data_IF_277387532140
#
_entry.id   IF_277387532140
#
_cell.length_a   1.000
_cell.length_b   1.000
_cell.length_c   1.000
_cell.angle_alpha   90.00
_cell.angle_beta   90.00
_cell.angle_gamma   90.00
#
_symmetry.space_group_name_H-M   'P 1'
#
loop_
_entity.id
_entity.type
_entity.pdbx_description
1 polymer ?
#
# COMPACT_ATOMS: atom_id res chain seq x y z
N UNK A 1 11.52 -26.40 -12.25
CA UNK A 1 10.68 -25.66 -12.85
C UNK A 1 11.49 -24.57 -12.79
N UNK A 2 12.21 -24.14 -13.33
CA UNK A 2 13.34 -23.42 -13.57
C UNK A 2 12.33 -22.19 -13.60
N UNK A 3 11.95 -21.28 -12.41
CA UNK A 3 11.73 -19.55 -12.56
C UNK A 3 13.15 -19.08 -12.80
N UNK A 4 12.92 -18.61 -13.84
CA UNK A 4 14.06 -17.79 -14.51
C UNK A 4 13.56 -16.48 -13.94
N UNK A 5 14.57 -16.01 -12.70
CA UNK A 5 14.61 -14.41 -12.52
C UNK A 5 15.15 -13.87 -13.42
N UNK A 6 14.70 -12.79 -13.76
CA UNK A 6 15.03 -11.85 -15.38
C UNK A 6 13.79 -10.57 -15.09
N UNK A 7 14.29 -9.69 -15.84
CA UNK A 7 13.89 -8.21 -15.91
C UNK A 7 13.60 -8.07 -17.36
N UNK A 8 12.45 -7.92 -17.59
CA UNK A 8 12.10 -6.92 -19.08
C UNK A 8 11.97 -5.59 -18.97
N UNK A 9 12.01 -4.68 -19.80
CA UNK A 9 11.61 -3.76 -20.30
C UNK A 9 10.44 -3.44 -21.56
N UNK A 10 9.72 -3.26 -21.44
CA UNK A 10 8.59 -2.87 -22.60
C UNK A 10 8.43 -1.02 -22.81
N UNK A 11 8.71 -0.50 -23.56
CA UNK A 11 8.30 0.63 -23.54
C UNK A 11 6.99 1.56 -22.20
N UNK A 12 8.06 2.28 -21.34
CA UNK A 12 7.27 2.77 -20.51
C UNK A 12 6.97 1.69 -19.09
N UNK A 13 7.36 0.40 -19.52
CA UNK A 13 7.56 -0.66 -18.31
C UNK A 13 7.92 -1.22 -18.28
N UNK A 14 7.99 -1.87 -17.03
CA UNK A 14 9.40 -2.41 -16.11
C UNK A 14 8.91 -3.82 -15.85
N UNK A 15 9.07 -5.33 -16.05
CA UNK A 15 8.61 -6.49 -15.73
C UNK A 15 10.07 -6.96 -15.21
N UNK A 16 9.61 -7.57 -13.70
CA UNK A 16 10.80 -8.54 -13.04
C UNK A 16 9.85 -9.63 -12.47
N UNK A 17 10.05 -10.24 -12.65
CA UNK A 17 9.60 -11.78 -11.57
C UNK A 17 10.73 -11.82 -10.95
N UNK A 18 9.98 -12.97 -9.67
CA UNK A 18 11.02 -13.35 -8.83
C UNK A 18 12.28 -13.24 -8.29
N UNK A 19 12.17 -11.67 -7.88
CA UNK A 19 12.95 -10.55 -7.10
C UNK A 19 13.35 -11.43 -5.84
N UNK A 20 14.02 -11.53 -5.22
CA UNK A 20 14.25 -12.14 -3.77
C UNK A 20 14.65 -10.74 -3.02
N UNK A 21 13.86 -11.18 -1.59
CA UNK A 21 14.11 -10.17 -0.43
C UNK A 21 14.69 -10.82 -0.02
N UNK A 22 15.28 -9.94 1.14
CA UNK A 22 16.30 -10.51 2.52
C UNK A 22 15.26 -12.28 2.44
N UNK A 23 16.57 -12.90 3.12
CA UNK A 23 16.02 -14.27 3.64
C UNK A 23 16.25 -14.49 4.89
N UNK A 24 16.96 -12.96 5.74
CA UNK A 24 17.70 -13.58 6.99
C UNK A 24 16.54 -11.94 7.84
N UNK A 25 16.53 -12.23 9.37
CA UNK A 25 16.09 -11.03 10.08
C UNK A 25 16.96 -10.09 10.30
N UNK A 26 17.20 -9.02 9.27
CA UNK A 26 18.39 -7.61 9.55
C UNK A 26 17.58 -6.70 10.64
N UNK A 27 18.19 -5.83 11.60
CA UNK A 27 17.70 -5.02 12.40
C UNK A 27 17.86 -3.91 11.50
N UNK A 28 17.36 -3.05 10.72
CA UNK A 28 17.14 -2.38 10.10
C UNK A 28 16.54 -1.28 10.34
N UNK A 29 16.46 0.34 10.29
CA UNK A 29 15.82 1.51 10.87
C UNK A 29 15.14 1.67 9.23
N UNK A 30 14.92 0.86 8.24
CA UNK A 30 13.80 1.02 7.24
C UNK A 30 13.25 -0.88 6.79
N UNK A 31 12.13 -0.43 6.35
CA UNK A 31 11.26 -1.50 5.76
C UNK A 31 12.01 -2.51 4.31
N UNK A 32 12.17 -3.49 5.03
CA UNK A 32 12.87 -4.49 4.56
C UNK A 32 11.95 -5.48 3.58
N UNK A 33 12.20 -6.05 2.32
CA UNK A 33 11.26 -6.49 1.64
C UNK A 33 11.70 -8.10 1.87
N UNK A 34 11.22 -9.30 1.74
CA UNK A 34 11.14 -10.72 2.67
C UNK A 34 10.69 -11.62 1.36
N UNK A 35 10.86 -12.53 1.40
CA UNK A 35 10.29 -13.31 0.46
C UNK A 35 10.77 -13.03 -1.34
N UNK A 36 10.28 -14.44 -1.64
CA UNK A 36 9.71 -14.07 -3.35
C UNK A 36 8.84 -13.04 -3.98
N UNK A 37 9.09 -12.46 -4.78
CA UNK A 37 7.91 -11.46 -5.11
C UNK A 37 7.93 -10.83 -6.85
N UNK A 38 7.10 -10.83 -7.61
CA UNK A 38 6.98 -10.08 -8.75
C UNK A 38 6.46 -8.81 -8.89
N UNK A 39 7.25 -7.87 -9.72
CA UNK A 39 6.96 -6.28 -9.47
C UNK A 39 6.61 -5.78 -11.12
N UNK A 40 5.58 -5.21 -11.55
CA UNK A 40 5.01 -4.15 -12.59
C UNK A 40 5.71 -2.98 -12.00
N UNK A 41 6.32 -2.17 -13.11
CA UNK A 41 6.73 -0.99 -12.69
C UNK A 41 6.37 0.07 -13.93
N UNK A 42 5.60 0.94 -14.02
CA UNK A 42 4.61 2.33 -14.47
C UNK A 42 5.95 3.67 -14.26
N UNK A 43 5.30 4.46 -15.26
CA UNK A 43 5.63 5.82 -14.99
C UNK A 43 4.79 6.19 -13.68
N UNK A 44 3.54 5.68 -13.81
CA UNK A 44 3.15 6.60 -12.57
C UNK A 44 3.13 5.81 -10.73
N UNK A 45 3.61 4.23 -11.13
CA UNK A 45 3.30 3.24 -10.30
C UNK A 45 4.33 1.89 -10.27
N UNK A 46 4.54 1.77 -8.91
CA UNK A 46 5.05 0.11 -9.16
C UNK A 46 3.94 -0.52 -7.88
N UNK A 47 3.75 -1.63 -8.60
CA UNK A 47 2.88 -2.31 -8.82
C UNK A 47 3.95 -4.14 -8.06
N UNK A 48 3.40 -4.72 -6.68
CA UNK A 48 4.30 -5.76 -6.55
C UNK A 48 3.29 -6.83 -6.48
N UNK A 49 3.29 -7.80 -6.36
CA UNK A 49 2.49 -9.29 -6.56
C UNK A 49 3.51 -10.43 -6.06
N UNK A 50 2.38 -10.97 -5.33
CA UNK A 50 3.06 -12.64 -4.64
C UNK A 50 2.90 -13.41 -5.70
N UNK A 51 3.48 -14.67 -4.94
CA UNK A 51 3.32 -16.23 -5.72
C UNK A 51 2.38 -16.26 -6.66
N UNK A 52 1.10 -15.50 -6.10
CA UNK A 52 -0.26 -16.23 -6.62
C UNK A 52 -0.41 -15.37 -7.93
N UNK A 53 0.43 -14.20 -8.37
CA UNK A 53 0.08 -12.95 -9.08
C UNK A 53 -1.24 -12.47 -8.40
N UNK A 54 -1.08 -12.42 -6.74
CA UNK A 54 -2.13 -11.15 -6.87
C UNK A 54 -1.42 -9.86 -6.11
N UNK A 55 -1.90 -8.66 -6.52
CA UNK A 55 -1.32 -7.39 -5.83
C UNK A 55 -1.14 -7.46 -4.61
N UNK A 56 -0.05 -7.21 -3.78
CA UNK A 56 0.05 -6.86 -2.52
C UNK A 56 0.02 -5.50 -1.87
N UNK A 57 1.37 -4.77 -2.99
CA UNK A 57 1.53 -3.98 -2.70
C UNK A 57 1.19 -2.20 -3.92
N UNK A 58 0.90 -1.54 -3.92
CA UNK A 58 1.29 -0.29 -4.52
C UNK A 58 2.16 1.05 -4.27
N UNK A 59 2.79 1.24 -4.96
CA UNK A 59 3.49 2.73 -4.52
C UNK A 59 3.16 3.54 -5.91
N UNK A 60 2.93 4.78 -5.78
CA UNK A 60 2.96 5.70 -6.75
C UNK A 60 4.41 6.32 -6.56
N UNK A 61 4.83 6.88 -7.89
CA UNK A 61 6.18 7.51 -8.75
C UNK A 61 5.58 8.23 -9.00
N UNK A 62 4.96 9.43 -9.34
CA UNK A 62 4.51 10.93 -9.71
C UNK A 62 5.24 11.95 -8.62
N UNK A 63 6.03 12.99 -9.27
CA UNK A 63 6.66 13.63 -8.42
C UNK A 63 5.44 14.29 -7.49
N UNK A 64 4.09 14.22 -6.99
CA UNK A 64 3.70 14.68 -6.27
C UNK A 64 3.29 12.90 -5.44
N UNK A 65 4.10 12.32 -5.79
CA UNK A 65 3.42 11.02 -5.01
C UNK A 65 4.17 11.75 -3.36
N UNK A 66 3.85 11.46 -2.70
CA UNK A 66 4.11 11.72 -0.95
C UNK A 66 5.70 11.72 -0.71
N UNK A 67 6.31 10.30 -1.17
CA UNK A 67 7.54 9.83 -0.90
C UNK A 67 7.88 8.69 -1.53
N UNK A 68 8.92 8.36 -2.17
CA UNK A 68 9.29 7.19 -2.61
C UNK A 68 9.72 5.70 -1.23
N UNK A 69 9.30 6.43 0.08
CA UNK A 69 9.25 5.43 1.00
C UNK A 69 7.45 4.58 1.62
N UNK A 70 6.87 5.77 1.14
CA UNK A 70 5.11 5.32 1.65
C UNK A 70 4.64 4.37 0.12
N UNK A 71 3.72 3.67 0.96
CA UNK A 71 3.46 2.67 -0.19
C UNK A 71 1.74 2.38 0.92
N UNK A 72 1.01 2.05 -0.19
CA UNK A 72 -0.44 1.21 -0.57
C UNK A 72 -0.92 -0.31 -0.58
N UNK A 73 -0.86 -0.80 0.95
CA UNK A 73 -0.68 -2.22 0.89
C UNK A 73 -2.40 -2.79 0.68
N UNK A 74 -2.78 -3.76 0.11
CA UNK A 74 -3.96 -4.30 0.03
C UNK A 74 -3.88 -5.33 0.98
N UNK A 75 -5.14 -5.07 2.12
CA UNK A 75 -6.03 -6.00 2.82
C UNK A 75 -6.56 -7.51 2.44
N UNK A 76 -6.82 -8.21 3.22
CA UNK A 76 -7.32 -9.60 2.77
C UNK A 76 -9.07 -9.19 2.38
N UNK A 77 -9.71 -8.33 2.99
CA UNK A 77 -10.96 -7.66 2.64
C UNK A 77 -10.90 -6.81 0.85
N UNK A 78 -9.26 -6.40 0.52
CA UNK A 78 -9.54 -5.58 -0.69
C UNK A 78 -9.35 -4.48 -0.75
N UNK A 79 -9.30 -3.84 0.29
CA UNK A 79 -9.37 -2.55 1.16
C UNK A 79 -7.92 -1.89 0.88
N UNK A 80 -7.32 -1.00 0.40
CA UNK A 80 -5.74 0.08 0.47
C UNK A 80 -5.61 0.28 1.42
N UNK A 81 -5.04 -0.11 2.32
CA UNK A 81 -4.30 0.79 3.64
C UNK A 81 -3.07 1.51 3.49
N UNK A 82 -2.96 2.83 3.75
CA UNK A 82 -1.93 3.73 2.87
C UNK A 82 -0.85 3.52 4.29
N UNK A 83 0.88 3.68 3.92
CA UNK A 83 1.50 3.10 4.79
C UNK A 83 2.05 4.57 4.56
N UNK A 84 2.31 5.52 5.64
CA UNK A 84 3.19 7.01 5.94
C UNK A 84 4.03 6.74 6.33
N UNK A 85 5.57 7.43 5.67
CA UNK A 85 6.80 7.31 6.75
C UNK A 85 6.87 8.44 7.13
N UNK A 86 5.52 9.53 7.77
CA UNK A 86 5.59 10.45 8.57
C UNK A 86 5.80 11.67 8.02
N UNK A 87 6.28 11.94 6.69
CA UNK A 87 7.20 13.54 6.81
C UNK A 87 8.06 14.02 6.91
N UNK A 88 8.81 15.27 6.63
CA UNK A 88 9.69 16.01 7.71
C UNK A 88 9.35 17.07 8.38
N UNK A 89 7.85 17.31 8.26
CA UNK A 89 7.32 18.08 8.95
C UNK A 89 6.75 17.39 10.33
N UNK A 90 7.30 16.45 10.50
CA UNK A 90 6.98 15.92 11.80
C UNK A 90 5.69 15.43 12.52
N UNK A 91 5.20 15.14 14.39
CA UNK A 91 4.75 15.12 14.83
C UNK A 91 3.25 16.41 15.16
N UNK A 92 3.46 17.41 14.07
CA UNK A 92 2.75 18.61 13.90
C UNK A 92 1.71 17.92 12.72
N UNK A 93 2.09 17.96 11.40
CA UNK A 93 1.43 17.04 10.75
C UNK A 93 0.39 15.60 10.70
N UNK A 94 1.19 15.08 12.05
CA UNK A 94 1.03 13.84 11.65
C UNK A 94 -0.17 13.67 12.93
N UNK A 95 0.24 14.40 13.95
CA UNK A 95 -0.93 14.48 15.40
C UNK A 95 -2.10 15.42 14.78
N UNK A 96 -2.33 15.89 14.05
CA UNK A 96 -3.46 17.14 13.17
C UNK A 96 -3.52 18.20 14.45
N UNK A 97 -3.77 19.39 13.68
CA UNK A 97 -3.35 20.73 14.51
C UNK A 97 -4.48 20.90 15.66
N UNK A 98 -4.99 20.24 15.61
CA UNK A 98 -6.21 20.14 16.68
C UNK A 98 -6.06 19.13 17.92
N UNK A 99 -5.00 18.55 17.96
CA UNK A 99 -4.57 17.43 19.12
C UNK A 99 -4.03 18.03 19.94
N UNK A 100 -3.05 19.43 19.40
CA UNK A 100 -1.73 20.07 20.22
C UNK A 100 -2.17 21.17 20.13
N UNK A 101 -2.03 21.52 21.82
CA UNK A 101 -2.48 22.62 22.04
C UNK A 101 -1.02 23.75 21.40
N UNK A 102 -0.48 23.29 21.52
CA UNK A 102 1.20 23.72 20.96
C UNK A 102 1.62 23.00 20.03
N UNK A 103 2.45 23.95 19.02
CA UNK A 103 3.71 22.73 17.79
C UNK A 103 4.84 22.63 19.28
N UNK A 104 5.28 21.13 19.24
CA UNK A 104 6.11 20.35 20.26
C UNK A 104 7.20 20.61 19.01
N UNK A 105 8.03 21.53 19.46
CA UNK A 105 9.41 22.53 18.65
C UNK A 105 10.38 21.12 19.56
N UNK A 106 10.33 20.14 19.11
CA UNK A 106 12.00 19.33 19.06
C UNK A 106 12.77 19.59 18.21
N UNK A 107 14.11 20.85 18.37
CA UNK A 107 14.84 21.04 17.90
C UNK A 107 16.38 19.98 17.80
N UNK A 108 16.05 18.76 16.67
CA UNK A 108 16.72 17.87 16.90
C UNK A 108 17.36 17.68 15.38
N UNK A 109 18.86 17.35 15.21
CA UNK A 109 19.66 17.38 14.02
C UNK A 109 19.02 16.38 13.03
N UNK A 110 19.15 16.11 11.99
CA UNK A 110 18.50 15.17 11.39
C UNK A 110 19.66 13.94 11.26
N UNK A 111 19.07 12.83 10.46
CA UNK A 111 18.08 12.53 9.65
C UNK A 111 16.98 11.53 10.20
N UNK A 112 16.61 11.74 11.27
CA UNK A 112 15.27 11.10 12.14
C UNK A 112 14.06 11.13 11.74
N UNK A 113 13.60 10.12 11.37
CA UNK A 113 11.74 9.42 11.31
C UNK A 113 11.33 9.57 12.78
N UNK A 114 10.42 10.55 12.82
CA UNK A 114 9.65 10.97 14.15
C UNK A 114 8.46 9.57 14.26
N UNK A 115 7.65 9.02 12.99
CA UNK A 115 6.67 8.05 13.72
C UNK A 115 7.42 7.01 14.72
N UNK A 116 8.59 6.45 13.93
CA UNK A 116 9.84 5.56 14.82
C UNK A 116 9.84 5.96 16.17
N UNK A 117 10.49 7.36 16.37
CA UNK A 117 10.16 7.88 17.99
C UNK A 117 9.57 8.22 18.52
N UNK A 118 8.15 8.56 17.83
CA UNK A 118 6.81 8.54 18.55
C UNK A 118 6.05 7.26 18.79
N UNK A 119 6.30 6.41 18.19
CA UNK A 119 5.00 4.62 18.03
C UNK A 119 6.71 3.48 18.25
N UNK A 120 7.93 3.92 18.11
CA UNK A 120 8.26 2.56 17.70
C UNK A 120 8.42 1.90 15.95
N UNK A 121 7.68 2.29 15.47
CA UNK A 121 7.09 2.10 14.18
C UNK A 121 7.89 2.50 12.91
N UNK A 122 8.20 1.94 12.06
CA UNK A 122 8.82 2.54 10.66
C UNK A 122 7.41 3.29 9.79
N UNK A 123 6.35 2.64 9.89
CA UNK A 123 5.31 3.33 9.36
C UNK A 123 4.20 3.38 9.93
N UNK A 124 3.28 4.25 9.68
CA UNK A 124 1.75 4.64 10.57
C UNK A 124 0.49 4.10 9.34
N UNK A 125 0.00 3.00 9.43
CA UNK A 125 -1.24 2.66 8.71
C UNK A 125 -2.20 3.77 9.21
N UNK A 126 -2.55 4.04 7.92
CA UNK A 126 -3.46 5.00 7.71
C UNK A 126 -4.66 5.09 6.60
N UNK A 127 -5.39 4.35 7.42
CA UNK A 127 -6.98 3.39 7.01
C UNK A 127 -7.73 5.08 6.54
N UNK A 128 -8.79 4.36 5.36
CA UNK A 128 -9.29 5.25 5.00
C UNK A 128 -10.57 5.48 5.12
N UNK A 129 -10.71 4.75 6.46
CA UNK A 129 -12.31 4.91 7.70
C UNK A 129 -11.71 6.17 8.25
N UNK A 130 -12.41 7.18 8.65
CA UNK A 130 -11.97 8.12 9.48
C UNK A 130 -12.32 8.00 10.78
N UNK A 131 -13.25 7.33 11.15
CA UNK A 131 -13.68 6.52 12.65
C UNK A 131 -12.27 5.67 13.73
N UNK A 132 -11.88 4.83 12.34
CA UNK A 132 -9.92 3.76 12.52
C UNK A 132 -8.60 4.90 12.24
N UNK A 133 -8.44 6.10 11.71
CA UNK A 133 -7.17 6.87 11.66
C UNK A 133 -6.43 6.74 13.26
N UNK A 134 -5.69 6.25 13.63
CA UNK A 134 -4.70 6.06 14.86
C UNK A 134 -4.29 7.53 14.81
N UNK A 135 -3.56 8.09 13.87
CA UNK A 135 -2.99 9.71 14.05
C UNK A 135 -3.47 10.25 13.19
N UNK A 136 -4.80 10.71 12.83
CA UNK A 136 -5.33 11.24 11.79
C UNK A 136 -5.12 10.59 10.49
N UNK A 137 -6.17 11.74 9.86
CA UNK A 137 -6.04 10.82 8.47
C UNK A 137 -5.62 11.09 7.31
N UNK A 138 -4.93 12.55 7.07
CA UNK A 138 -4.96 13.88 6.19
C UNK A 138 -3.81 12.87 5.53
N UNK A 139 -3.39 12.30 5.71
CA UNK A 139 -2.16 11.70 5.04
C UNK A 139 -2.82 10.67 3.61
N UNK A 140 -3.71 10.09 3.71
CA UNK A 140 -4.74 9.22 3.24
C UNK A 140 -5.97 10.13 1.78
N UNK A 141 -6.03 11.35 2.91
CA UNK A 141 -6.91 12.32 1.78
C UNK A 141 -6.09 12.90 0.84
N UNK A 142 -4.92 12.92 0.62
CA UNK A 142 -4.00 13.34 0.08
C UNK A 142 -4.92 13.38 -1.81
N UNK A 143 -4.66 14.19 -2.83
CA UNK A 143 -5.66 13.54 -3.68
C UNK A 143 -4.90 12.73 -5.23
N UNK A 144 -3.14 12.52 -4.81
CA UNK A 144 -2.25 12.22 -5.45
C UNK A 144 -2.69 10.58 -5.10
N UNK A 145 -3.16 10.27 -3.46
CA UNK A 145 -3.01 8.74 -3.07
C UNK A 145 -4.54 8.36 -3.27
N UNK A 146 -5.61 9.09 -3.11
CA UNK A 146 -6.66 8.84 -3.94
C UNK A 146 -6.65 8.45 -4.86
N UNK A 147 -6.49 9.04 -6.13
CA UNK A 147 -6.39 9.06 -7.32
C UNK A 147 -5.93 7.40 -7.64
N UNK A 148 -4.60 7.44 -7.26
CA UNK A 148 -3.74 6.09 -7.54
C UNK A 148 -5.05 5.05 -6.72
N UNK A 149 -5.61 5.14 -5.81
CA UNK A 149 -6.60 4.22 -4.97
C UNK A 149 -7.66 3.89 -5.99
N UNK A 150 -7.92 5.31 -6.15
CA UNK A 150 -9.31 5.02 -7.50
C UNK A 150 -9.10 4.37 -9.06
N UNK A 151 -7.64 4.51 -9.21
CA UNK A 151 -7.63 4.67 -10.88
C UNK A 151 -6.08 3.30 -11.18
N UNK A 152 -6.18 2.51 -9.90
CA UNK A 152 -5.11 1.67 -10.06
C UNK A 152 -5.36 0.25 -10.86
N UNK A 153 -6.60 -0.05 -11.19
CA UNK A 153 -6.73 -1.09 -11.89
C UNK A 153 -6.89 -0.98 -13.01
N UNK A 154 -7.36 0.11 -13.63
CA UNK A 154 -7.98 0.89 -15.14
C UNK A 154 -6.22 0.64 -16.12
N UNK A 155 -4.94 1.49 -14.48
CA UNK A 155 -4.12 1.99 -15.07
C UNK A 155 -2.95 0.51 -15.28
N UNK A 156 -3.08 -0.42 -14.18
CA UNK A 156 -2.52 -1.57 -14.41
C UNK A 156 -3.17 -2.49 -16.05
N UNK A 157 -4.10 -2.79 -16.01
CA UNK A 157 -5.13 -2.79 -16.72
C UNK A 157 -4.40 -2.66 -18.46
N UNK A 158 -4.62 -1.20 -18.24
CA UNK A 158 -3.95 -0.57 -19.82
C UNK A 158 -2.90 -0.82 -19.82
N UNK A 159 -1.85 -1.00 -19.10
CA UNK A 159 -0.09 -1.32 -19.13
C UNK A 159 -0.02 -2.34 -19.20
N UNK A 160 -0.76 -3.53 -19.22
CA UNK A 160 -0.82 -4.58 -19.52
C UNK A 160 -1.30 -5.39 -20.92
N UNK A 161 -2.61 -4.35 -21.45
CA UNK A 161 -3.30 -4.95 -22.73
C UNK A 161 -2.03 -4.64 -23.99
N UNK A 162 -1.45 -4.13 -24.10
CA UNK A 162 -0.10 -4.20 -25.12
C UNK A 162 0.97 -4.83 -25.52
N UNK A 163 1.46 -5.75 -24.08
CA UNK A 163 2.11 -6.45 -24.05
C UNK A 163 2.12 -7.59 -24.99
N UNK A 164 2.95 -7.88 -25.90
CA UNK A 164 2.60 -9.01 -26.68
C UNK A 164 3.93 -9.78 -26.96
N UNK A 165 4.54 -11.03 -27.54
CA UNK A 165 5.61 -11.88 -27.54
C UNK A 165 6.47 -11.19 -26.70
N UNK A 166 6.00 -11.69 -25.40
CA UNK A 166 6.35 -12.18 -23.87
C UNK A 166 6.97 -13.71 -24.09
N UNK A 167 8.49 -13.65 -23.37
CA UNK A 167 8.86 -14.97 -22.79
C UNK A 167 7.90 -15.73 -22.07
N UNK A 168 7.90 -16.93 -22.29
CA UNK A 168 6.96 -18.09 -21.35
C UNK A 168 6.60 -17.80 -20.30
N UNK A 169 7.93 -17.68 -19.56
CA UNK A 169 7.72 -16.90 -17.96
C UNK A 169 6.73 -15.94 -17.31
N UNK A 170 7.15 -14.85 -18.78
CA UNK A 170 6.17 -13.64 -18.27
C UNK A 170 5.42 -13.29 -19.00
N UNK A 171 4.64 -14.23 -19.92
CA UNK A 171 3.35 -14.63 -20.35
C UNK A 171 2.35 -14.73 -19.18
N UNK A 172 2.97 -15.94 -18.93
CA UNK A 172 2.13 -16.73 -17.65
C UNK A 172 2.28 -15.79 -16.68
N UNK A 173 3.21 -15.11 -15.72
CA UNK A 173 2.68 -13.94 -14.92
C UNK A 173 1.63 -12.94 -15.61
N UNK A 174 2.20 -11.86 -16.73
CA UNK A 174 0.86 -11.49 -17.21
C UNK A 174 -0.64 -12.04 -17.17
N UNK A 175 -0.21 -12.81 -17.54
CA UNK A 175 -1.77 -13.82 -17.97
C UNK A 175 -2.49 -14.18 -16.39
N UNK A 176 -1.77 -14.79 -15.70
CA UNK A 176 -2.11 -14.98 -14.31
C UNK A 176 -2.16 -13.93 -13.56
N UNK A 177 -1.95 -12.38 -13.40
CA UNK A 177 -2.64 -10.94 -13.56
C UNK A 177 -4.10 -10.79 -13.66
N UNK A 178 -3.70 -10.82 -14.84
CA UNK A 178 -5.05 -10.41 -15.91
C UNK A 178 -5.88 -11.40 -15.20
N UNK A 179 -5.84 -12.56 -14.82
CA UNK A 179 -6.94 -13.27 -14.25
C UNK A 179 -6.91 -13.10 -13.01
N UNK A 180 -6.39 -12.64 -12.31
CA UNK A 180 -6.83 -12.31 -10.95
C UNK A 180 -7.66 -10.64 -11.07
N UNK A 181 -7.55 -10.12 -11.77
CA UNK A 181 -8.27 -8.66 -12.42
C UNK A 181 -9.36 -8.84 -12.83
N UNK A 182 -9.39 -9.78 -13.32
CA UNK A 182 -10.74 -10.19 -14.12
C UNK A 182 -11.66 -10.98 -13.13
N UNK A 183 -11.28 -11.38 -11.57
CA UNK A 183 -11.87 -12.36 -11.07
C UNK A 183 -11.69 -13.35 -11.06
N UNK A 184 -11.74 -14.35 -11.89
CA UNK A 184 -11.48 -15.59 -12.86
C UNK A 184 -10.47 -16.66 -11.45
N UNK A 185 -9.67 -15.98 -11.04
CA UNK A 185 -8.69 -16.89 -10.05
C UNK A 185 -9.80 -16.79 -8.94
N UNK A 186 -10.66 -17.66 -8.76
CA UNK A 186 -11.08 -18.15 -7.43
C UNK A 186 -10.17 -18.23 -6.33
N UNK A 187 -10.87 -17.36 -5.41
CA UNK A 187 -9.78 -17.48 -3.86
C UNK A 187 -9.23 -18.50 -3.84
N UNK A 188 -8.44 -19.09 -3.82
CA UNK A 188 -7.96 -20.15 -2.78
C UNK A 188 -7.56 -20.28 -1.87
N UNK A 189 -7.87 -19.31 -1.22
CA UNK A 189 -7.34 -19.21 0.36
C UNK A 189 -8.06 -18.60 1.46
N UNK A 190 -9.30 -17.83 1.28
CA UNK A 190 -10.76 -17.19 1.76
C UNK A 190 -11.03 -18.55 2.61
N UNK A 191 -11.10 -19.28 3.66
CA UNK A 191 -11.67 -20.05 4.66
C UNK A 191 -12.83 -18.30 4.55
N UNK A 192 -14.16 -18.44 3.86
CA UNK A 192 -15.48 -18.00 4.42
C UNK A 192 -15.56 -17.84 5.86
N UNK A 193 -14.99 -16.73 6.80
CA UNK A 193 -15.60 -16.21 7.77
C UNK A 193 -16.45 -15.34 8.08
N UNK A 194 -17.91 -15.79 7.59
CA UNK A 194 -19.23 -15.03 7.24
C UNK A 194 -19.44 -14.30 9.20
N UNK A 195 -18.71 -13.08 8.48
CA UNK A 195 -19.30 -12.23 9.44
C UNK A 195 -20.16 -12.06 8.98
N UNK A 196 -21.44 -12.20 10.07
CA UNK A 196 -22.77 -12.37 10.00
C UNK A 196 -22.95 -10.82 9.93
N UNK A 197 -23.61 -9.88 9.23
CA UNK A 197 -24.23 -8.70 9.06
C UNK A 197 -24.69 -8.27 10.62
N UNK A 198 -24.32 -7.87 11.52
CA UNK A 198 -24.98 -6.90 12.31
C UNK A 198 -26.04 -6.00 12.29
N UNK A 199 -26.69 -6.07 12.05
CA UNK A 199 -27.73 -4.62 11.48
C UNK A 199 -27.66 -3.47 11.59
N UNK A 200 -27.50 -1.98 11.00
CA UNK A 200 -26.90 -1.00 11.32
C UNK A 200 -27.41 -0.96 12.56
N UNK A 201 -26.75 -0.01 13.61
CA UNK A 201 -26.55 0.36 14.81
C UNK A 201 -28.07 1.41 14.96
N UNK A 202 -28.94 1.28 15.23
CA UNK A 202 -29.79 2.00 15.46
C UNK A 202 -29.78 3.59 16.52
N UNK A 203 -30.21 4.52 16.35
CA UNK A 203 -30.01 6.10 16.32
C UNK A 203 -29.28 6.02 17.72
N UNK A 204 -28.22 6.60 17.91
CA UNK A 204 -27.86 7.21 19.50
C UNK A 204 -28.94 7.09 20.51
N UNK A 205 -28.84 6.61 21.82
CA UNK A 205 -29.28 6.81 22.79
C UNK A 205 -28.90 8.40 23.37
N UNK A 206 -30.27 8.91 23.67
CA UNK A 206 -30.07 10.70 23.78
C UNK A 206 -29.35 10.51 25.27
N UNK A 207 -28.15 11.75 25.47
CA UNK A 207 -27.38 12.14 25.94
C UNK A 207 -27.97 12.88 27.08
N UNK A 208 -28.53 12.17 28.38
CA UNK A 208 -29.28 13.00 29.51
C UNK A 208 -27.90 14.16 30.11
N UNK A 209 -28.65 15.22 29.73
CA UNK A 209 -27.95 16.89 30.62
C UNK A 209 -27.71 15.94 32.11
N UNK A 210 -26.82 15.80 32.80
CA UNK A 210 -26.58 15.62 34.27
C UNK A 210 -26.72 17.39 34.70
N UNK A 211 -27.84 17.29 35.31
CA UNK A 211 -28.33 18.53 36.11
C UNK A 211 -27.21 19.41 37.24
#
# INVERSE_FOLDING_TARGET
MNSSTGEIKADGLRLSLYKCGETIYKKTRHPTTYGVYSEIETDDALYRFNLNNEIVFIQGRTPQWPSSREWLKRSCGNDWIYYSAGGYRGSYETFGQDRLREPINFKIPSPYNEIYKATGEYYLPTLPYISNAILGSDASTRTEVQGLISAWYEKLKSALEPLTGLPPSFADFVTGVSAELTGETGRKGATTVSYSRRPPFGPAPPVHAMS
#
